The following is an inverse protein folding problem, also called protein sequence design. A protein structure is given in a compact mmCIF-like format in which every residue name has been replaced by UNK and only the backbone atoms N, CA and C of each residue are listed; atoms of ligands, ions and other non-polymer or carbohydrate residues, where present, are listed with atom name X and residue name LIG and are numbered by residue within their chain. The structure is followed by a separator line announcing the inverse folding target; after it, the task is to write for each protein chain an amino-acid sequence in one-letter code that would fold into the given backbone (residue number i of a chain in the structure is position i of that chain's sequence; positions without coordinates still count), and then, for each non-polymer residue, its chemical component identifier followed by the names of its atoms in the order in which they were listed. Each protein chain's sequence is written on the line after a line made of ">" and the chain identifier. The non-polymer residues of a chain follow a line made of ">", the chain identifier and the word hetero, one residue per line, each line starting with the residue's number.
data_IF_314676646707
#
_entry.id   IF_314676646707
#
_cell.length_a   1.000
_cell.length_b   1.000
_cell.length_c   1.000
_cell.angle_alpha   90.00
_cell.angle_beta   90.00
_cell.angle_gamma   90.00
#
_symmetry.space_group_name_H-M   'P 1'
#
loop_
_entity.id
_entity.type
_entity.pdbx_description
1 polymer ?
#
# COMPACT_ATOMS: atom_id res chain seq x y z
N UNK A 1 27.66 16.98 8.95
CA UNK A 1 27.36 15.98 9.41
C UNK A 1 27.09 14.36 8.79
N UNK A 2 28.07 14.00 8.08
CA UNK A 2 27.34 12.83 7.49
C UNK A 2 27.98 11.52 7.98
N UNK A 3 27.64 10.39 8.06
CA UNK A 3 28.18 8.79 8.12
C UNK A 3 28.14 8.39 6.52
N UNK A 4 29.91 8.07 6.44
CA UNK A 4 29.76 7.13 5.22
C UNK A 4 30.45 6.19 5.30
N UNK A 5 29.59 4.68 4.93
CA UNK A 5 30.04 2.88 5.50
C UNK A 5 30.39 2.93 6.51
N UNK A 6 28.85 2.41 6.96
CA UNK A 6 28.39 2.18 8.31
C UNK A 6 28.27 0.22 8.30
N UNK A 7 29.22 -0.47 9.20
CA UNK A 7 28.98 -1.54 9.40
C UNK A 7 29.20 -1.88 10.74
N UNK A 8 28.56 -1.98 11.43
CA UNK A 8 28.55 -2.49 12.74
C UNK A 8 27.39 -3.25 13.33
N UNK A 9 27.84 -4.15 14.40
CA UNK A 9 26.05 -4.62 15.12
C UNK A 9 25.03 -4.07 14.83
N UNK A 10 25.01 -3.06 15.69
CA UNK A 10 24.54 -2.27 16.15
C UNK A 10 24.37 -0.50 15.97
N UNK A 11 23.17 -0.12 16.22
CA UNK A 11 22.93 1.87 16.24
C UNK A 11 22.33 2.17 16.94
N UNK A 12 21.82 2.69 18.01
CA UNK A 12 20.95 3.25 18.96
C UNK A 12 20.26 5.10 18.85
N UNK A 13 20.83 5.64 18.96
CA UNK A 13 20.67 6.64 18.86
C UNK A 13 21.76 7.45 17.27
N UNK A 14 21.03 7.87 16.58
CA UNK A 14 21.82 8.43 15.57
C UNK A 14 20.75 9.76 14.93
N UNK A 15 21.62 10.61 14.84
CA UNK A 15 21.13 12.13 14.58
C UNK A 15 22.46 12.55 13.53
N UNK A 16 21.93 12.40 12.46
CA UNK A 16 23.28 13.06 11.23
C UNK A 16 21.99 13.82 10.00
N UNK A 17 23.12 14.50 9.39
CA UNK A 17 22.28 14.94 7.93
C UNK A 17 22.27 13.55 7.27
N UNK A 18 23.41 12.86 6.88
CA UNK A 18 23.32 12.18 6.05
C UNK A 18 23.80 10.62 6.38
N UNK A 19 23.49 9.96 5.73
CA UNK A 19 24.10 8.65 6.20
C UNK A 19 23.94 7.89 4.33
N UNK A 20 25.09 7.11 4.34
CA UNK A 20 25.52 5.87 3.19
C UNK A 20 26.05 5.14 2.97
N UNK A 21 25.80 3.68 2.55
CA UNK A 21 26.43 2.57 2.47
C UNK A 21 25.86 1.93 4.15
N UNK A 22 24.79 1.76 4.76
CA UNK A 22 24.57 0.98 5.93
C UNK A 22 24.47 -0.14 5.99
N UNK A 23 25.22 -0.80 6.69
CA UNK A 23 24.44 -2.57 6.80
C UNK A 23 24.86 -2.34 8.07
N UNK A 24 23.55 -2.94 8.89
CA UNK A 24 23.91 -2.84 10.21
C UNK A 24 22.66 -4.18 10.91
N UNK A 25 22.81 -4.77 11.94
CA UNK A 25 22.05 -5.62 12.79
C UNK A 25 20.43 -5.14 12.91
N UNK A 26 20.92 -3.95 13.73
CA UNK A 26 19.91 -3.63 14.14
C UNK A 26 19.81 -1.34 14.57
N UNK A 27 19.15 -1.00 13.72
CA UNK A 27 19.29 0.37 14.42
C UNK A 27 17.77 0.90 15.25
N UNK A 28 17.77 2.27 16.19
CA UNK A 28 17.06 2.44 16.70
C UNK A 28 17.17 3.98 16.80
N UNK A 29 15.50 4.34 17.10
CA UNK A 29 15.82 5.96 17.30
C UNK A 29 16.68 6.71 16.10
N UNK A 30 16.07 6.64 15.09
CA UNK A 30 17.24 7.08 13.58
C UNK A 30 16.23 8.42 13.19
N UNK A 31 16.87 9.67 12.92
CA UNK A 31 16.62 11.03 12.79
C UNK A 31 17.88 11.27 12.01
N UNK A 32 17.40 11.57 10.47
CA UNK A 32 18.72 11.58 9.11
C UNK A 32 18.01 12.08 8.19
N UNK A 33 18.53 13.49 7.68
CA UNK A 33 17.78 13.67 6.33
C UNK A 33 17.92 13.16 5.53
N UNK A 34 19.19 12.15 5.00
CA UNK A 34 19.00 11.44 3.36
C UNK A 34 19.74 9.83 4.13
N UNK A 35 18.79 9.26 3.51
CA UNK A 35 19.36 7.98 3.47
C UNK A 35 19.60 7.14 2.23
N UNK A 36 21.08 6.49 1.89
CA UNK A 36 20.72 5.99 0.57
C UNK A 36 20.60 4.85 -0.06
N UNK A 37 21.82 3.74 0.91
CA UNK A 37 22.17 2.34 0.90
C UNK A 37 21.68 2.13 2.16
N UNK A 38 20.82 1.24 2.26
CA UNK A 38 20.25 1.08 3.58
C UNK A 38 19.99 -0.92 3.82
N UNK A 39 20.83 -1.72 4.34
CA UNK A 39 20.42 -3.12 4.78
C UNK A 39 20.23 -3.46 6.19
N UNK A 40 19.15 -3.59 6.76
CA UNK A 40 18.98 -3.11 8.32
C UNK A 40 18.44 -4.85 8.65
N UNK A 41 18.46 -5.61 9.73
CA UNK A 41 17.98 -6.44 9.97
C UNK A 41 16.49 -6.24 10.48
N UNK A 42 16.79 -5.25 11.84
CA UNK A 42 15.18 -4.41 12.35
C UNK A 42 15.72 -3.14 12.43
N UNK A 43 14.78 -2.06 12.48
CA UNK A 43 14.95 -0.63 12.21
C UNK A 43 13.49 -0.30 13.13
N UNK A 44 14.02 0.57 14.52
CA UNK A 44 12.58 1.19 15.28
C UNK A 44 12.80 2.62 15.49
N UNK A 45 11.71 3.09 15.36
CA UNK A 45 12.00 4.88 15.32
C UNK A 45 12.36 5.27 14.48
N UNK A 46 12.00 5.18 12.99
CA UNK A 46 13.05 5.96 11.62
C UNK A 46 11.70 6.75 11.74
N UNK A 47 13.32 8.33 11.28
CA UNK A 47 12.16 9.73 11.01
C UNK A 47 13.00 10.09 9.73
N UNK A 48 12.96 9.83 8.44
CA UNK A 48 14.17 10.21 7.59
C UNK A 48 12.99 11.81 6.58
N UNK A 49 13.71 12.22 5.71
CA UNK A 49 13.17 13.30 5.10
C UNK A 49 13.33 12.21 3.52
N UNK A 50 14.57 11.44 3.05
CA UNK A 50 14.50 11.00 1.98
C UNK A 50 15.42 9.74 2.12
N UNK A 51 15.05 8.50 1.76
CA UNK A 51 15.26 6.84 2.16
C UNK A 51 15.15 6.27 0.42
N UNK A 52 16.62 6.55 -0.09
CA UNK A 52 16.83 5.66 -2.08
C UNK A 52 16.41 4.38 -1.98
N UNK A 53 17.37 3.37 -1.35
CA UNK A 53 17.82 1.65 -1.52
C UNK A 53 17.49 1.38 0.18
N UNK A 54 16.49 0.69 0.30
CA UNK A 54 15.99 0.17 1.63
C UNK A 54 15.48 -1.04 1.46
N UNK A 55 16.57 -2.12 2.42
CA UNK A 55 16.06 -3.30 2.27
C UNK A 55 16.09 -3.71 3.83
N UNK A 56 15.07 -3.82 4.28
CA UNK A 56 15.24 -3.92 5.76
C UNK A 56 13.99 -5.95 6.13
N UNK A 57 14.25 -6.42 7.40
CA UNK A 57 13.44 -7.39 7.21
C UNK A 57 12.69 -7.09 8.17
N UNK A 58 12.61 -6.13 9.16
CA UNK A 58 11.61 -5.46 9.76
C UNK A 58 11.72 -4.07 10.22
N UNK A 59 10.58 -3.32 10.34
CA UNK A 59 10.52 -1.75 10.28
C UNK A 59 9.52 -1.80 11.28
N UNK A 60 9.42 -1.09 12.36
CA UNK A 60 8.09 -0.31 13.77
C UNK A 60 7.71 0.22 13.30
N UNK A 61 8.12 1.43 12.76
CA UNK A 61 7.39 2.95 12.92
C UNK A 61 8.65 3.74 12.36
N UNK A 62 7.83 3.90 11.00
CA UNK A 62 8.64 5.06 9.66
C UNK A 62 7.87 6.08 9.64
N UNK A 63 8.36 7.26 9.56
CA UNK A 63 8.18 8.53 9.05
C UNK A 63 9.26 9.17 8.33
N UNK A 64 8.58 8.79 6.85
CA UNK A 64 9.40 9.42 5.66
C UNK A 64 8.68 10.38 4.57
N UNK A 65 9.62 11.09 4.31
CA UNK A 65 9.10 12.20 2.81
C UNK A 65 9.03 11.72 2.21
N UNK A 66 10.38 11.12 1.73
CA UNK A 66 10.25 9.99 0.01
C UNK A 66 10.96 9.03 0.64
N UNK A 67 10.43 8.16 -0.20
CA UNK A 67 11.05 6.44 -0.20
C UNK A 67 10.80 5.82 -2.29
N UNK A 68 12.22 5.37 -2.62
CA UNK A 68 12.39 5.25 -3.78
C UNK A 68 12.06 3.56 -3.58
N UNK A 69 13.46 3.01 -3.33
CA UNK A 69 13.11 1.89 -3.57
C UNK A 69 12.82 0.78 -2.11
N UNK A 70 11.83 0.12 -2.01
CA UNK A 70 11.61 -0.30 -0.82
C UNK A 70 11.60 -1.71 -0.91
N UNK A 71 12.10 -2.74 -0.22
CA UNK A 71 12.28 -4.10 -0.28
C UNK A 71 11.95 -4.11 1.28
N UNK A 72 10.99 -4.67 1.82
CA UNK A 72 10.73 -5.11 3.04
C UNK A 72 9.75 -6.21 3.55
N UNK A 73 10.66 -7.09 4.73
CA UNK A 73 9.73 -8.46 5.10
C UNK A 73 8.39 -8.23 5.84
N UNK A 74 8.55 -7.19 6.95
CA UNK A 74 7.21 -6.80 7.85
C UNK A 74 7.65 -5.41 8.08
N UNK A 75 6.36 -4.47 7.94
CA UNK A 75 6.08 -3.08 8.65
C UNK A 75 5.06 -2.85 9.36
N UNK A 76 4.97 -2.27 10.43
CA UNK A 76 4.18 -2.07 11.46
C UNK A 76 3.17 -0.85 11.10
N UNK A 77 3.99 0.45 11.37
CA UNK A 77 3.47 1.44 11.38
C UNK A 77 3.95 2.42 10.40
N UNK A 78 3.17 2.43 9.07
CA UNK A 78 3.78 3.93 7.92
C UNK A 78 3.19 4.47 7.70
N UNK A 79 4.01 5.89 7.86
CA UNK A 79 3.52 6.97 7.26
C UNK A 79 4.61 7.60 6.69
N UNK A 80 4.25 8.08 5.03
CA UNK A 80 5.13 8.38 3.93
C UNK A 80 4.48 9.41 3.21
N UNK A 81 5.04 10.59 2.85
CA UNK A 81 4.35 11.51 2.03
C UNK A 81 4.50 10.37 0.51
N UNK A 82 5.73 9.65 0.07
CA UNK A 82 5.67 9.41 -1.51
C UNK A 82 6.78 8.31 -1.45
N UNK A 83 5.82 7.43 -2.33
CA UNK A 83 6.97 5.88 -2.20
C UNK A 83 6.45 5.84 -3.88
N UNK A 84 7.79 5.72 -4.68
CA UNK A 84 7.70 5.30 -5.79
C UNK A 84 7.15 3.75 -5.92
N UNK A 85 8.41 2.27 -5.89
CA UNK A 85 8.69 1.15 -5.88
C UNK A 85 8.74 0.68 -4.39
N UNK A 86 7.81 0.15 -4.00
CA UNK A 86 7.38 -0.75 -2.80
C UNK A 86 6.97 -2.01 -2.95
N UNK A 87 7.86 -3.66 -2.39
CA UNK A 87 7.65 -4.72 -1.73
C UNK A 87 7.81 -5.35 -0.96
N UNK A 88 6.70 -5.48 -0.58
CA UNK A 88 6.37 -5.91 1.14
C UNK A 88 5.77 -7.52 1.55
N UNK A 89 6.23 -8.32 2.68
CA UNK A 89 5.58 -9.45 2.63
C UNK A 89 4.34 -8.71 3.59
N UNK A 90 4.28 -8.06 4.98
CA UNK A 90 3.45 -7.65 5.84
C UNK A 90 3.44 -6.68 5.60
N UNK A 91 2.14 -5.60 5.64
CA UNK A 91 2.36 -4.46 6.40
C UNK A 91 0.58 -4.32 6.83
N UNK A 92 0.95 -4.01 8.28
CA UNK A 92 -0.14 -3.66 9.05
C UNK A 92 -0.68 -2.56 8.85
N UNK A 93 -0.39 -0.86 9.42
CA UNK A 93 -0.87 0.03 9.27
C UNK A 93 -0.06 0.83 8.65
N UNK A 94 -0.40 1.83 7.45
CA UNK A 94 -0.11 2.64 6.33
C UNK A 94 -0.83 4.04 6.05
N UNK A 95 -0.35 4.43 6.19
CA UNK A 95 -0.69 6.21 5.44
C UNK A 95 0.14 6.81 4.69
N UNK A 96 -0.44 6.95 3.54
CA UNK A 96 0.58 7.54 2.24
C UNK A 96 -0.03 8.39 1.66
N UNK A 97 0.61 9.40 1.22
CA UNK A 97 -0.27 10.58 -0.04
C UNK A 97 -0.18 9.77 -1.40
N UNK A 98 0.77 9.23 -1.52
CA UNK A 98 1.28 8.79 -2.83
C UNK A 98 2.09 7.71 -2.97
N UNK A 99 1.45 6.95 -3.67
CA UNK A 99 2.14 5.35 -4.14
C UNK A 99 2.05 4.88 -5.62
N UNK A 100 3.16 4.77 -6.19
CA UNK A 100 3.86 4.67 -7.56
C UNK A 100 3.61 3.41 -7.90
N UNK A 101 4.22 2.66 -7.36
CA UNK A 101 3.78 0.93 -7.46
C UNK A 101 4.30 0.10 -6.46
N UNK A 102 3.53 -1.06 -5.58
CA UNK A 102 2.79 -1.70 -4.78
C UNK A 102 2.81 -2.84 -5.17
N UNK A 103 3.25 -4.23 -4.67
CA UNK A 103 3.29 -5.01 -4.64
C UNK A 103 3.46 -5.82 -2.96
N UNK A 104 2.24 -6.20 -2.48
CA UNK A 104 2.33 -6.74 -1.30
C UNK A 104 1.90 -7.85 -1.08
N UNK A 105 2.32 -8.84 -0.02
CA UNK A 105 1.34 -10.05 0.35
C UNK A 105 -0.14 -9.86 0.90
N UNK A 106 0.16 -9.18 2.44
CA UNK A 106 -0.86 -8.75 2.72
C UNK A 106 -0.89 -7.47 3.59
N UNK A 107 -1.98 -6.99 3.19
CA UNK A 107 -2.34 -5.58 3.98
C UNK A 107 -3.63 -5.69 5.03
N UNK A 108 -3.20 -4.59 5.87
CA UNK A 108 -4.23 -4.47 7.24
C UNK A 108 -4.80 -3.60 6.88
N UNK A 109 -4.70 -2.65 7.57
CA UNK A 109 -5.13 -1.38 7.16
C UNK A 109 -4.38 -0.08 6.32
N UNK A 110 -5.08 0.42 5.19
CA UNK A 110 -4.71 1.23 4.28
C UNK A 110 -5.00 2.46 4.32
N UNK A 111 -4.91 3.72 4.41
CA UNK A 111 -4.79 5.13 3.99
C UNK A 111 -4.33 5.73 2.97
N UNK A 112 -4.68 5.72 1.30
CA UNK A 112 -3.84 6.60 0.67
C UNK A 112 -4.97 7.72 -0.21
N UNK A 113 -3.84 8.82 -0.66
CA UNK A 113 -4.62 9.55 -1.63
C UNK A 113 -4.30 9.41 -2.80
N UNK A 114 -3.01 8.56 -3.38
CA UNK A 114 -3.44 7.96 -4.91
C UNK A 114 -2.73 6.81 -4.57
N UNK A 115 -3.03 5.94 -5.38
CA UNK A 115 -2.59 5.06 -6.33
C UNK A 115 -2.44 4.78 -7.40
N UNK A 116 -1.42 4.50 -8.25
CA UNK A 116 -1.04 4.30 -9.48
C UNK A 116 -1.25 2.38 -9.59
N UNK A 117 -0.41 2.00 -9.39
CA UNK A 117 -0.55 0.68 -9.99
C UNK A 117 0.04 -0.72 -8.69
N UNK A 118 -0.95 -0.97 -8.08
CA UNK A 118 -1.22 -1.96 -6.97
C UNK A 118 -1.15 -3.25 -7.00
N UNK A 119 -0.39 -4.11 -7.06
CA UNK A 119 -0.57 -5.63 -6.78
C UNK A 119 -0.91 -5.96 -5.42
N UNK A 120 -1.53 -6.63 -5.17
CA UNK A 120 -2.14 -7.72 -3.45
C UNK A 120 -2.53 -8.68 -3.38
N UNK A 121 -1.85 -9.69 -2.53
CA UNK A 121 -2.66 -11.23 -2.35
C UNK A 121 -3.50 -10.70 -1.39
N UNK A 122 -3.56 -10.03 -0.39
CA UNK A 122 -5.00 -9.76 0.66
C UNK A 122 -4.47 -8.03 0.74
N UNK A 123 -6.27 -7.92 1.71
CA UNK A 123 -6.53 -6.61 1.90
C UNK A 123 -7.43 -6.71 2.85
N UNK A 124 -7.51 -6.30 4.30
CA UNK A 124 -8.69 -6.35 4.96
C UNK A 124 -9.43 -4.98 5.10
N UNK A 125 -9.06 -3.80 5.01
CA UNK A 125 -9.45 -2.72 5.04
C UNK A 125 -8.86 -1.67 4.56
N UNK A 126 -9.19 -1.08 3.19
CA UNK A 126 -8.39 0.03 2.42
C UNK A 126 -9.75 1.30 2.64
N UNK A 127 -9.09 2.41 2.46
CA UNK A 127 -9.68 3.95 2.21
C UNK A 127 -8.92 4.71 1.20
N UNK A 128 -9.57 4.73 0.00
CA UNK A 128 -8.54 5.50 -0.81
C UNK A 128 -8.87 6.33 -1.53
N UNK A 129 -8.68 7.66 -1.68
CA UNK A 129 -9.17 8.98 -2.33
C UNK A 129 -9.18 8.45 -4.74
N UNK A 130 -8.12 7.67 -5.06
CA UNK A 130 -8.10 7.27 -6.04
C UNK A 130 -7.09 6.45 -6.33
N UNK A 131 -7.55 5.40 -7.06
CA UNK A 131 -6.56 4.29 -7.59
C UNK A 131 -6.91 4.20 -9.20
N UNK A 132 -5.78 3.95 -9.84
CA UNK A 132 -5.72 3.71 -11.32
C UNK A 132 -5.78 2.28 -11.70
N UNK A 133 -4.82 1.53 -11.33
CA UNK A 133 -4.69 -0.19 -12.15
C UNK A 133 -4.46 -1.09 -10.73
N UNK A 134 -5.25 -1.74 -10.38
CA UNK A 134 -5.86 -2.74 -9.24
C UNK A 134 -5.77 -3.96 -9.54
N UNK A 135 -4.51 -4.79 -8.98
CA UNK A 135 -5.09 -6.18 -9.07
C UNK A 135 -4.81 -6.97 -7.62
N UNK A 136 -5.88 -7.46 -7.08
CA UNK A 136 -5.78 -8.16 -5.67
C UNK A 136 -6.80 -9.43 -5.77
N UNK A 137 -6.34 -10.06 -4.81
CA UNK A 137 -6.67 -11.57 -5.20
C UNK A 137 -7.50 -11.52 -3.88
N UNK A 138 -8.07 -10.83 -2.59
CA UNK A 138 -9.02 -10.50 -1.82
C UNK A 138 -9.27 -9.32 -1.26
N UNK A 139 -10.28 -8.89 -1.00
CA UNK A 139 -10.69 -7.60 -0.37
C UNK A 139 -11.61 -7.50 0.62
N UNK A 140 -11.50 -7.36 1.64
CA UNK A 140 -12.64 -6.86 2.56
C UNK A 140 -13.51 -5.86 2.84
N UNK A 141 -13.16 -5.19 3.24
CA UNK A 141 -14.09 -3.50 3.14
C UNK A 141 -12.97 -2.82 2.48
N UNK A 142 -13.91 -1.81 1.81
CA UNK A 142 -13.31 -1.39 0.39
C UNK A 142 -14.02 0.45 0.31
N UNK A 143 -13.16 1.22 1.02
CA UNK A 143 -13.62 2.99 0.48
C UNK A 143 -12.76 3.41 -0.42
N UNK A 144 -13.50 3.72 -1.51
CA UNK A 144 -12.89 4.47 -2.32
C UNK A 144 -13.35 5.72 -3.44
N UNK A 145 -13.14 6.69 -3.14
CA UNK A 145 -13.20 7.96 -4.06
C UNK A 145 -13.58 7.41 -5.72
N UNK A 146 -12.59 7.20 -6.65
CA UNK A 146 -12.53 6.98 -7.68
C UNK A 146 -11.65 5.45 -7.94
N UNK A 147 -12.11 4.69 -8.86
CA UNK A 147 -10.91 3.28 -9.48
C UNK A 147 -11.39 3.58 -10.82
N UNK A 148 -10.47 3.52 -11.46
CA UNK A 148 -10.16 3.04 -12.93
C UNK A 148 -10.17 1.73 -13.28
N UNK A 149 -9.40 1.11 -13.54
CA UNK A 149 -9.10 -0.51 -13.84
C UNK A 149 -8.53 -1.20 -12.67
N UNK A 150 -9.99 -2.23 -11.88
CA UNK A 150 -9.80 -2.97 -11.32
C UNK A 150 -9.89 -4.33 -11.79
N UNK A 151 -9.10 -5.24 -11.10
CA UNK A 151 -9.73 -7.20 -11.18
C UNK A 151 -9.23 -7.37 -10.08
N UNK A 152 -10.04 -8.19 -9.52
CA UNK A 152 -10.17 -8.86 -7.90
C UNK A 152 -10.97 -10.31 -7.84
N UNK A 153 -10.59 -11.05 -7.45
CA UNK A 153 -10.69 -12.62 -7.49
C UNK A 153 -12.06 -12.81 -6.04
N UNK A 154 -11.74 -11.59 -4.97
CA UNK A 154 -13.17 -11.71 -4.33
C UNK A 154 -13.09 -10.16 -3.26
N UNK A 155 -14.36 -9.50 -3.88
CA UNK A 155 -14.26 -8.39 -2.33
C UNK A 155 -15.76 -8.65 -1.58
N UNK A 156 -15.62 -8.35 -0.18
CA UNK A 156 -16.98 -8.39 0.41
C UNK A 156 -17.82 -6.91 0.36
N UNK A 157 -17.10 -5.91 0.62
CA UNK A 157 -17.88 -4.70 1.34
C UNK A 157 -17.14 -3.87 0.39
N UNK A 158 -17.70 -3.10 -0.95
CA UNK A 158 -17.00 -2.15 -1.62
C UNK A 158 -18.36 -1.18 -1.55
N UNK A 159 -17.50 0.61 -1.29
CA UNK A 159 -17.92 1.49 -0.99
C UNK A 159 -17.21 2.41 -2.27
N UNK A 160 -17.69 2.55 -3.43
CA UNK A 160 -17.24 3.35 -4.50
C UNK A 160 -18.22 4.81 -5.35
N UNK A 161 -17.25 5.52 -4.91
CA UNK A 161 -17.87 7.03 -5.61
C UNK A 161 -17.91 6.43 -7.68
N UNK A 162 -16.75 6.11 -8.03
CA UNK A 162 -16.72 6.11 -9.15
C UNK A 162 -15.95 4.88 -9.76
N UNK A 163 -16.46 4.06 -10.96
CA UNK A 163 -15.57 2.96 -11.24
C UNK A 163 -15.86 2.93 -12.46
N UNK A 164 -14.52 2.63 -13.58
CA UNK A 164 -14.54 3.22 -14.39
C UNK A 164 -14.81 1.29 -15.36
N UNK A 165 -13.55 0.25 -15.29
CA UNK A 165 -13.61 -0.86 -15.48
C UNK A 165 -12.98 -1.48 -14.82
N UNK A 166 -14.19 -2.39 -14.27
CA UNK A 166 -13.81 -3.45 -13.14
C UNK A 166 -14.20 -5.04 -13.38
N UNK A 167 -13.19 -6.24 -13.09
CA UNK A 167 -13.71 -7.28 -13.75
C UNK A 167 -13.32 -8.02 -12.35
N UNK A 168 -14.41 -8.82 -11.97
CA UNK A 168 -14.54 -9.34 -10.62
C UNK A 168 -15.09 -10.93 -10.51
N UNK A 169 -14.42 -11.77 -10.11
CA UNK A 169 -14.80 -13.02 -10.21
C UNK A 169 -16.36 -13.25 -8.55
N UNK A 170 -15.77 -12.89 -7.46
CA UNK A 170 -16.98 -13.02 -6.63
C UNK A 170 -17.42 -11.42 -5.72
N UNK A 171 -18.25 -10.96 -5.72
CA UNK A 171 -18.45 -9.65 -4.77
C UNK A 171 -19.42 -10.29 -4.05
N UNK A 172 -19.80 -9.93 -2.57
CA UNK A 172 -20.77 -10.13 -1.92
C UNK A 172 -21.72 -8.27 -1.85
N UNK A 173 -21.07 -7.27 -1.28
CA UNK A 173 -22.45 -6.05 -1.26
C UNK A 173 -21.59 -5.12 -1.48
N UNK A 174 -22.22 -4.30 -3.15
CA UNK A 174 -21.31 -3.42 -3.37
C UNK A 174 -22.33 -2.11 -3.21
N UNK A 175 -22.10 -0.94 -2.82
CA UNK A 175 -22.45 0.76 -2.78
C UNK A 175 -21.61 1.24 -3.72
N UNK A 176 -22.59 1.68 -5.55
CA UNK A 176 -21.67 2.08 -6.14
C UNK A 176 -22.79 3.49 -6.24
N UNK A 177 -22.18 4.49 -6.46
CA UNK A 177 -22.31 6.11 -6.93
C UNK A 177 -22.42 6.16 -9.17
N UNK A 178 -21.67 5.55 -9.52
CA UNK A 178 -21.22 5.89 -10.94
C UNK A 178 -20.26 4.53 -11.00
N UNK A 179 -20.78 3.72 -12.07
CA UNK A 179 -20.18 2.27 -12.88
C UNK A 179 -20.08 2.65 -14.04
N UNK A 180 -19.32 2.24 -14.92
CA UNK A 180 -19.40 2.74 -16.34
C UNK A 180 -19.27 1.13 -17.05
N UNK A 181 -18.11 -0.07 -16.65
CA UNK A 181 -18.27 -1.11 -17.30
C UNK A 181 -17.84 -2.21 -16.23
N UNK A 182 -18.46 -2.97 -16.00
CA UNK A 182 -18.64 -4.43 -14.82
C UNK A 182 -19.00 -5.31 -15.58
N UNK A 183 -17.96 -6.55 -14.96
CA UNK A 183 -17.91 -7.58 -15.27
C UNK A 183 -17.91 -8.51 -14.16
N UNK A 184 -18.90 -9.06 -13.70
CA UNK A 184 -18.65 -10.06 -12.42
C UNK A 184 -19.34 -11.53 -12.74
N UNK A 185 -18.56 -12.65 -11.95
CA UNK A 185 -18.64 -13.86 -12.23
C UNK A 185 -19.94 -14.13 -11.31
N UNK A 186 -20.06 -13.48 -9.82
CA UNK A 186 -21.33 -14.06 -9.17
C UNK A 186 -20.99 -12.58 -8.37
N UNK A 187 -22.51 -12.23 -8.01
CA UNK A 187 -22.69 -10.63 -7.46
C UNK A 187 -23.90 -11.41 -6.05
N UNK A 188 -23.90 -10.52 -5.18
CA UNK A 188 -25.26 -11.32 -4.26
C UNK A 188 -25.73 -9.60 -3.94
N UNK A 189 -25.21 -8.31 -3.40
CA UNK A 189 -25.89 -7.65 -3.52
C UNK A 189 -25.44 -6.20 -4.11
N UNK A 190 -25.88 -5.43 -4.77
CA UNK A 190 -25.97 -4.29 -5.41
C UNK A 190 -26.62 -3.39 -5.47
N UNK A 191 -26.13 -1.91 -5.18
CA UNK A 191 -26.38 -0.73 -5.27
C UNK A 191 -25.93 0.20 -6.00
N UNK A 192 -26.62 0.84 -7.06
CA UNK A 192 -26.00 1.49 -7.81
C UNK A 192 -26.64 2.56 -8.35
N UNK A 193 -26.21 3.98 -8.47
CA UNK A 193 -26.82 4.94 -8.46
C UNK A 193 -27.43 5.14 -10.07
N UNK A 194 -25.87 4.92 -10.72
CA UNK A 194 -25.93 5.11 -11.85
C UNK A 194 -25.03 4.16 -13.11
N UNK A 195 -25.47 3.60 -14.06
CA UNK A 195 -24.63 2.49 -14.34
C UNK A 195 -25.18 2.30 -16.07
N UNK A 196 -23.64 2.33 -17.12
CA UNK A 196 -23.75 2.11 -18.07
C UNK A 196 -23.49 0.42 -18.77
N UNK A 197 -23.43 -0.28 -18.42
CA UNK A 197 -22.81 -1.55 -18.54
C UNK A 197 -22.26 -2.00 -17.32
N UNK A 198 -23.16 -3.51 -17.33
CA UNK A 198 -23.33 -4.72 -16.60
C UNK A 198 -22.98 -6.26 -17.47
N UNK A 199 -21.99 -6.80 -17.09
CA UNK A 199 -22.13 -8.15 -17.67
C UNK A 199 -22.25 -9.27 -16.03
N UNK A 200 -23.16 -9.59 -15.80
CA UNK A 200 -23.18 -10.87 -14.54
C UNK A 200 -23.59 -11.87 -14.70
N UNK A 201 -23.33 -13.17 -14.60
CA UNK A 201 -22.98 -14.01 -14.96
C UNK A 201 -24.33 -14.98 -13.92
N UNK A 202 -24.07 -14.74 -12.52
CA UNK A 202 -24.86 -14.99 -11.47
C UNK A 202 -25.00 -14.12 -10.31
N UNK A 203 -26.33 -13.25 -10.30
CA UNK A 203 -26.79 -12.14 -9.89
C UNK A 203 -28.33 -12.90 -8.98
N UNK A 204 -27.84 -12.68 -7.71
CA UNK A 204 -28.96 -12.37 -6.53
C UNK A 204 -29.18 -10.94 -6.16
N UNK A 205 -30.74 -10.48 -6.48
CA UNK A 205 -31.26 -9.73 -5.90
C UNK A 205 -32.12 -9.78 -5.15
N UNK A 206 -31.57 -8.60 -4.15
CA UNK A 206 -32.54 -8.30 -2.95
C UNK A 206 -33.12 -6.74 -2.65
#
# INVERSE_FOLDING_TARGET
>A
NSMALVSVHSMTLVSVHSMALVSVHSMALVSVHSMTLVSVHSMTLVSVHSMALVSVHSMALVSVHSMALVSVHSMALVSVHSMALVTVHSMVLVSVHSMALVSVHSMSLVSVHSMTLVSVHSITLVSVHSMALVSVHSMALVSVHSMTLVTVHSMVLVSVHSMALVSVYSMTLVLVHSMTLVSVHSMTLVSVHSVTLVSAHSMALV
#
